data_IF_874744352428
#
_entry.id   IF_874744352428
#
_cell.length_a   1.000
_cell.length_b   1.000
_cell.length_c   1.000
_cell.angle_alpha   90.00
_cell.angle_beta   90.00
_cell.angle_gamma   90.00
#
_symmetry.space_group_name_H-M   'P 1'
#
loop_
_entity.id
_entity.type
_entity.pdbx_description
1 polymer ?
#
# COMPACT_ATOMS: atom_id res chain seq x y z
N UNK A 1 -5.91 12.94 -20.22
CA UNK A 1 -6.13 13.17 -18.88
C UNK A 1 -6.65 12.18 -17.81
N UNK A 2 -5.77 10.68 -17.28
CA UNK A 2 -7.06 10.06 -16.58
C UNK A 2 -7.19 10.65 -15.38
N UNK A 3 -8.59 11.29 -14.55
CA UNK A 3 -8.63 11.47 -13.67
C UNK A 3 -8.30 10.76 -12.47
N UNK A 4 -7.61 11.14 -12.24
CA UNK A 4 -6.88 10.66 -10.91
C UNK A 4 -7.44 10.72 -9.32
N UNK A 5 -8.89 10.46 -9.76
CA UNK A 5 -9.73 10.23 -8.98
C UNK A 5 -9.56 9.00 -8.41
N UNK A 6 -8.58 8.13 -8.46
CA UNK A 6 -8.51 7.44 -7.49
C UNK A 6 -8.99 7.43 -6.15
N UNK A 7 -10.30 7.56 -5.69
CA UNK A 7 -10.40 7.55 -4.20
C UNK A 7 -10.01 6.19 -3.72
N UNK A 8 -8.45 6.27 -3.08
CA UNK A 8 -7.90 5.00 -2.57
C UNK A 8 -8.24 5.16 -1.07
N UNK A 9 -9.32 4.47 -0.84
CA UNK A 9 -9.30 4.16 1.16
C UNK A 9 -7.95 3.36 1.45
N UNK A 10 -7.79 3.90 2.43
CA UNK A 10 -6.53 2.95 2.99
C UNK A 10 -7.62 1.66 3.71
N UNK A 11 -6.94 0.43 3.61
CA UNK A 11 -7.33 -0.63 3.79
C UNK A 11 -8.17 -0.58 5.62
N UNK A 12 -9.46 -1.21 5.51
CA UNK A 12 -9.67 -0.44 6.54
C UNK A 12 -10.03 -1.43 8.02
N UNK A 13 -9.48 -2.67 7.57
CA UNK A 13 -10.32 -4.00 8.15
C UNK A 13 -8.11 -4.42 8.26
N UNK A 14 -8.24 -5.25 8.98
CA UNK A 14 -6.65 -6.12 8.87
C UNK A 14 -6.90 -7.33 7.70
N UNK A 15 -8.11 -7.54 7.68
CA UNK A 15 -7.83 -8.85 6.29
C UNK A 15 -7.56 -7.86 5.39
N UNK A 16 -7.79 -7.14 4.81
CA UNK A 16 -7.30 -6.29 3.80
C UNK A 16 -6.12 -5.82 3.55
N UNK A 17 -5.52 -5.59 4.90
CA UNK A 17 -3.81 -5.19 5.18
C UNK A 17 -3.57 -6.63 4.87
N UNK A 18 -3.58 -7.50 5.26
CA UNK A 18 -2.98 -8.94 5.01
C UNK A 18 -3.17 -9.24 4.09
N UNK A 19 -3.95 -9.13 3.18
CA UNK A 19 -4.05 -9.18 1.89
C UNK A 19 -3.30 -8.32 0.89
N UNK A 20 -2.78 -7.00 1.63
CA UNK A 20 -2.21 -6.28 0.59
C UNK A 20 -0.56 -6.36 1.01
N UNK A 21 -0.39 -6.91 1.90
CA UNK A 21 0.77 -6.85 2.88
C UNK A 21 1.45 -8.65 2.05
N UNK A 22 0.65 -9.90 1.57
CA UNK A 22 1.03 -10.62 0.98
C UNK A 22 0.82 -10.67 -0.76
N UNK A 23 0.58 -9.12 -0.88
CA UNK A 23 0.56 -8.70 -2.66
C UNK A 23 1.52 -8.07 -3.14
N UNK A 24 2.17 -7.15 -1.73
CA UNK A 24 3.37 -6.26 -2.37
C UNK A 24 4.50 -6.13 -1.05
N UNK A 25 4.44 -6.96 -0.12
CA UNK A 25 5.23 -6.85 0.88
C UNK A 25 6.94 -7.72 0.29
N UNK A 26 6.90 -8.17 -0.44
CA UNK A 26 8.08 -8.67 -0.80
C UNK A 26 8.83 -7.36 -1.56
N UNK A 27 7.93 -7.03 -2.36
CA UNK A 27 8.54 -5.74 -3.26
C UNK A 27 9.12 -4.53 -2.44
N UNK A 28 7.94 -4.04 -1.54
CA UNK A 28 8.21 -3.53 -0.26
C UNK A 28 9.24 -3.55 0.22
N UNK A 29 9.80 -4.87 1.26
CA UNK A 29 11.17 -5.44 1.64
C UNK A 29 12.44 -5.08 1.18
N UNK A 30 12.29 -5.04 -0.81
CA UNK A 30 14.04 -4.97 -1.54
C UNK A 30 13.69 -3.22 -1.43
N UNK A 31 12.44 -2.30 -1.69
CA UNK A 31 12.84 -1.30 -1.46
C UNK A 31 13.32 -0.28 -0.71
N UNK A 32 12.48 -1.17 0.67
CA UNK A 32 12.84 -0.71 2.10
C UNK A 32 13.46 -1.51 3.22
N UNK A 33 14.83 -2.11 3.43
CA UNK A 33 15.50 -2.92 3.68
C UNK A 33 15.33 -2.72 5.49
N UNK A 34 14.56 -3.71 6.39
CA UNK A 34 14.42 -3.05 7.76
C UNK A 34 13.21 -2.80 8.36
N UNK A 35 12.55 -2.21 7.08
CA UNK A 35 11.25 -1.59 7.28
C UNK A 35 10.23 -2.66 7.10
N UNK A 36 8.85 -2.97 7.46
CA UNK A 36 7.79 -3.55 7.34
C UNK A 36 6.34 -2.66 6.90
N UNK A 37 5.55 -2.78 5.87
CA UNK A 37 4.28 -2.19 5.81
C UNK A 37 3.39 -1.89 7.01
N UNK A 38 3.73 -2.42 8.10
CA UNK A 38 3.04 -1.77 9.38
C UNK A 38 3.66 -0.79 10.12
N UNK A 39 4.91 -0.75 10.03
CA UNK A 39 5.91 -0.09 10.79
C UNK A 39 5.70 1.87 9.71
N UNK A 40 4.97 1.50 8.61
CA UNK A 40 4.77 2.88 7.80
C UNK A 40 3.63 3.14 8.31
N UNK A 41 2.53 1.88 8.38
CA UNK A 41 1.12 2.16 9.36
C UNK A 41 0.83 2.73 10.33
N UNK A 42 1.88 2.58 11.33
CA UNK A 42 2.22 3.19 12.40
C UNK A 42 2.43 4.62 11.83
N UNK A 43 3.03 4.98 11.46
CA UNK A 43 4.03 6.29 11.22
C UNK A 43 3.29 7.22 10.18
N UNK A 44 2.26 6.35 9.31
CA UNK A 44 1.48 7.21 8.35
C UNK A 44 0.57 7.88 9.08
N UNK A 45 0.18 7.88 10.73
CA UNK A 45 -0.45 8.27 11.87
C UNK A 45 -0.08 9.77 11.62
N UNK A 46 0.76 9.93 12.09
CA UNK A 46 1.55 10.88 11.95
C UNK A 46 2.13 12.19 11.21
N UNK A 47 2.85 11.06 10.25
CA UNK A 47 3.36 12.00 8.92
C UNK A 47 2.79 11.58 7.88
N UNK A 48 2.51 13.11 7.35
CA UNK A 48 2.11 12.93 5.97
C UNK A 48 2.61 12.50 4.96
N UNK A 49 3.97 12.85 4.84
CA UNK A 49 5.02 11.57 4.38
C UNK A 49 5.16 10.22 3.94
N UNK A 50 4.78 9.66 5.46
CA UNK A 50 4.14 8.27 5.84
C UNK A 50 3.20 7.95 5.20
N UNK A 51 2.14 8.91 5.05
CA UNK A 51 0.71 8.35 4.65
C UNK A 51 0.65 8.73 3.37
N UNK A 52 1.28 9.46 2.75
CA UNK A 52 1.36 9.43 1.18
C UNK A 52 2.71 8.06 0.60
N UNK A 53 3.36 7.52 1.51
CA UNK A 53 4.26 6.79 0.60
C UNK A 53 3.05 5.46 1.08
N UNK A 54 2.17 5.12 2.22
CA UNK A 54 1.59 4.45 2.02
C UNK A 54 0.48 4.21 1.24
N UNK A 55 -0.23 5.30 0.72
CA UNK A 55 -1.09 5.45 -0.19
C UNK A 55 -0.68 5.19 -1.71
N UNK A 56 0.98 5.29 -1.80
CA UNK A 56 1.61 4.63 -3.41
C UNK A 56 1.68 3.33 -3.44
N UNK A 57 2.03 3.33 -2.30
CA UNK A 57 1.96 1.27 -2.12
C UNK A 57 0.81 0.18 -2.34
N UNK A 58 -0.31 1.24 -1.89
CA UNK A 58 -1.89 0.71 -2.14
C UNK A 58 -1.92 0.67 -3.55
N UNK A 59 -1.90 1.80 -4.26
CA UNK A 59 -2.11 1.72 -5.26
C UNK A 59 -0.90 0.90 -6.25
N UNK A 60 0.09 0.79 -6.12
CA UNK A 60 0.95 -0.72 -6.83
C UNK A 60 0.48 -1.75 -6.22
N UNK A 61 -0.31 -2.36 -5.26
CA UNK A 61 -0.91 -3.49 -4.96
C UNK A 61 -2.85 -3.48 -5.53
N UNK A 62 -3.11 -2.91 -5.52
CA UNK A 62 -4.41 -2.52 -6.78
C UNK A 62 -4.17 -2.83 -7.83
N UNK A 63 -2.89 -2.19 -8.54
CA UNK A 63 -2.28 -2.75 -9.86
C UNK A 63 -1.99 -3.91 -10.23
N UNK A 64 -1.57 -4.53 -9.04
CA UNK A 64 -1.47 -6.12 -9.02
C UNK A 64 -2.31 -6.93 -8.85
N UNK A 65 -3.51 -6.60 -8.50
CA UNK A 65 -4.51 -7.07 -8.52
C UNK A 65 -5.11 -7.19 -10.04
N UNK A 66 -5.30 -5.98 -10.32
CA UNK A 66 -5.71 -6.21 -11.60
C UNK A 66 -4.96 -7.07 -12.72
N UNK A 67 -3.79 -7.27 -12.92
CA UNK A 67 -2.65 -7.72 -13.72
C UNK A 67 -2.95 -9.22 -13.07
N UNK A 68 -3.75 -9.60 -12.00
CA UNK A 68 -4.05 -11.43 -11.80
C UNK A 68 -4.62 -11.66 -12.02
N UNK A 69 -5.84 -11.30 -12.35
CA UNK A 69 -7.10 -11.31 -12.68
C UNK A 69 -7.75 -11.25 -14.60
N UNK A 70 -6.60 -10.96 -14.98
CA UNK A 70 -6.93 -10.84 -16.59
C UNK A 70 -6.30 -12.15 -17.01
#
# INVERSE_FOLDING_TARGET
MLSNSHRYVLPDSEAEWSSLEALIGRDFARCHPGETLEDIRRRAAFSKEDRGLLRDWVAVAAAHKIWRSV
#
